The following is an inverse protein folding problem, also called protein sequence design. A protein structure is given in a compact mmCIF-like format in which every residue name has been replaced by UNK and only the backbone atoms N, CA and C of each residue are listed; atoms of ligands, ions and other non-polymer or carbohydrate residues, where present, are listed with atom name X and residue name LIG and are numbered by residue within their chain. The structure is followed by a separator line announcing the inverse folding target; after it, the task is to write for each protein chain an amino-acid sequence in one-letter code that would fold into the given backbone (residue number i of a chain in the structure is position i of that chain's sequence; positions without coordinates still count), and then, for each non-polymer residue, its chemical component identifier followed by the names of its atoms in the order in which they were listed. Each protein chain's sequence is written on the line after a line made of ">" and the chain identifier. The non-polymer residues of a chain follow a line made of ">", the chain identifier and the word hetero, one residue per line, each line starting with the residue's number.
data_IF_771595745388
#
_entry.id   IF_771595745388
#
_cell.length_a   1.000
_cell.length_b   1.000
_cell.length_c   1.000
_cell.angle_alpha   90.00
_cell.angle_beta   90.00
_cell.angle_gamma   90.00
#
_symmetry.space_group_name_H-M   'P 1'
#
loop_
_entity.id
_entity.type
_entity.pdbx_description
1 polymer ?
#
# COMPACT_ATOMS: atom_id res chain seq x y z
N UNK A 1 -24.06 7.65 -24.73
CA UNK A 1 -23.54 8.19 -23.57
C UNK A 1 -22.08 7.47 -23.40
N UNK A 2 -20.89 8.07 -23.37
CA UNK A 2 -19.74 7.57 -23.18
C UNK A 2 -19.75 8.15 -21.59
N UNK A 3 -19.09 7.08 -20.68
CA UNK A 3 -19.11 7.05 -19.64
C UNK A 3 -17.77 7.19 -19.60
N UNK A 4 -17.29 8.58 -18.98
CA UNK A 4 -15.79 8.91 -18.38
C UNK A 4 -15.53 8.52 -17.26
N UNK A 5 -14.04 7.52 -17.46
CA UNK A 5 -13.47 6.66 -16.70
C UNK A 5 -12.60 7.81 -15.72
N UNK A 6 -12.96 7.89 -14.56
CA UNK A 6 -11.91 8.77 -13.74
C UNK A 6 -10.55 8.62 -13.90
N UNK A 7 -10.03 9.78 -14.55
CA UNK A 7 -8.34 9.71 -14.27
C UNK A 7 -7.86 9.74 -13.61
N UNK A 8 -7.42 8.84 -12.89
CA UNK A 8 -6.25 8.72 -11.58
C UNK A 8 -4.99 8.92 -12.29
N UNK A 9 -4.37 9.72 -12.09
CA UNK A 9 -2.58 10.42 -12.58
C UNK A 9 -2.16 9.34 -12.00
N UNK A 10 -1.08 8.78 -12.74
CA UNK A 10 0.27 7.86 -12.21
C UNK A 10 0.69 8.31 -10.95
N UNK A 11 0.88 7.46 -9.63
CA UNK A 11 1.52 7.41 -8.51
C UNK A 11 2.62 8.34 -8.68
N UNK A 12 2.68 9.15 -7.61
CA UNK A 12 4.59 9.25 -7.59
C UNK A 12 5.05 8.33 -6.99
N UNK A 13 6.57 7.94 -7.17
CA UNK A 13 7.48 7.10 -7.35
C UNK A 13 7.53 6.81 -5.71
N UNK A 14 6.93 7.89 -4.91
CA UNK A 14 7.05 7.72 -3.37
C UNK A 14 5.42 7.02 -3.12
N UNK A 15 4.67 7.68 -3.19
CA UNK A 15 2.82 7.09 -3.11
C UNK A 15 2.90 5.30 -3.38
N UNK A 16 3.29 5.18 -4.91
CA UNK A 16 3.77 3.88 -5.35
C UNK A 16 3.92 2.63 -4.12
N UNK A 17 5.46 3.33 -3.43
CA UNK A 17 6.23 2.78 -2.51
C UNK A 17 5.26 2.44 -1.42
N UNK A 18 4.37 3.70 -0.69
CA UNK A 18 4.01 3.51 0.41
C UNK A 18 2.65 2.32 0.64
N UNK A 19 1.97 2.20 -0.84
CA UNK A 19 1.29 1.28 -1.21
C UNK A 19 1.62 0.24 -0.95
N UNK A 20 2.85 -0.49 -1.11
CA UNK A 20 3.54 -1.33 -1.38
C UNK A 20 3.57 -1.94 0.39
N UNK A 21 3.99 -0.80 0.79
CA UNK A 21 4.55 -1.24 2.30
C UNK A 21 3.33 -1.58 3.27
N UNK A 22 2.59 -0.51 2.64
CA UNK A 22 1.26 -1.02 3.97
C UNK A 22 0.87 -1.98 3.44
N UNK A 23 0.05 -2.76 1.99
CA UNK A 23 -0.40 -4.10 1.51
C UNK A 23 0.50 -4.95 2.19
N UNK A 24 2.00 -4.93 2.34
CA UNK A 24 2.82 -6.07 2.53
C UNK A 24 2.86 -5.98 4.21
N UNK A 25 2.54 -5.05 5.01
CA UNK A 25 1.72 -5.27 6.38
C UNK A 25 0.94 -6.20 6.93
N UNK A 26 -0.24 -5.65 6.02
CA UNK A 26 -1.20 -6.37 6.08
C UNK A 26 -1.11 -7.66 5.72
N UNK A 27 -0.79 -8.50 4.89
CA UNK A 27 -0.84 -9.77 4.32
C UNK A 27 0.31 -10.02 5.54
N UNK A 28 1.41 -9.42 6.23
CA UNK A 28 2.03 -10.41 7.16
C UNK A 28 1.30 -10.50 8.65
N UNK A 29 0.93 -9.57 8.95
CA UNK A 29 -0.24 -9.53 9.84
C UNK A 29 -1.36 -10.20 9.86
N UNK A 30 -1.81 -10.43 8.78
CA UNK A 30 -3.16 -11.49 8.59
C UNK A 30 -2.77 -12.67 8.23
N UNK A 31 -1.55 -13.01 7.64
CA UNK A 31 -1.14 -14.06 7.28
C UNK A 31 0.14 -15.12 7.94
N UNK A 32 0.70 -13.71 8.29
CA UNK A 32 2.19 -14.22 8.65
C UNK A 32 3.46 -14.35 7.29
N UNK A 33 2.79 -13.78 6.96
CA UNK A 33 3.82 -13.40 5.66
C UNK A 33 3.12 -12.70 3.90
N UNK A 34 3.63 -12.33 3.40
CA UNK A 34 3.34 -11.88 2.33
C UNK A 34 4.41 -12.43 0.62
N UNK A 35 3.14 -12.76 -0.38
CA UNK A 35 3.62 -13.09 -1.66
C UNK A 35 3.64 -12.41 -2.64
N UNK A 36 4.46 -12.43 -4.06
CA UNK A 36 3.81 -11.13 -5.11
C UNK A 36 2.26 -11.57 -5.61
N UNK A 37 2.00 -13.18 -5.74
CA UNK A 37 0.80 -13.39 -5.79
C UNK A 37 -0.60 -12.74 -5.32
N UNK A 38 -0.59 -12.30 -3.92
CA UNK A 38 -1.60 -11.96 -2.77
C UNK A 38 -0.90 -10.43 -3.13
N UNK A 39 0.24 -9.49 -3.24
CA UNK A 39 0.36 -8.51 -3.34
C UNK A 39 -0.42 -8.01 -4.35
N UNK A 40 -0.26 -8.31 -5.98
CA UNK A 40 -0.42 -8.21 -7.10
C UNK A 40 -2.25 -7.97 -7.11
N UNK A 41 -2.89 -9.13 -6.24
CA UNK A 41 -4.16 -9.59 -6.57
C UNK A 41 -4.74 -7.76 -5.43
N UNK A 42 -3.78 -7.72 -4.23
CA UNK A 42 -4.56 -6.46 -3.10
C UNK A 42 -4.32 -5.48 -4.46
N UNK A 43 -3.22 -5.17 -4.79
CA UNK A 43 -3.36 -3.95 -5.52
C UNK A 43 -3.62 -3.77 -6.84
N UNK A 44 -4.15 -5.10 -7.59
CA UNK A 44 -4.89 -4.62 -8.84
C UNK A 44 -3.94 -4.73 -10.11
N UNK A 45 -2.34 -5.25 -9.75
CA UNK A 45 -1.33 -4.91 -10.74
C UNK A 45 -0.84 -6.44 -11.20
N UNK A 46 -0.14 -6.29 -12.37
CA UNK A 46 0.45 -7.43 -12.28
C UNK A 46 1.94 -7.74 -11.49
N UNK A 47 2.05 -9.30 -11.76
CA UNK A 47 2.82 -9.56 -10.47
C UNK A 47 4.75 -9.25 -11.02
N UNK A 48 4.56 -9.06 -12.28
CA UNK A 48 6.07 -8.43 -13.01
C UNK A 48 6.21 -6.77 -12.52
N UNK A 49 5.09 -6.05 -12.60
CA UNK A 49 4.86 -4.90 -11.70
C UNK A 49 5.67 -4.69 -10.45
N UNK A 50 4.98 -5.91 -9.71
CA UNK A 50 4.97 -6.24 -8.02
C UNK A 50 6.63 -6.44 -7.91
N UNK A 51 7.18 -7.29 -8.22
CA UNK A 51 8.33 -8.20 -8.69
C UNK A 51 9.57 -6.68 -8.62
N UNK A 52 9.24 -6.03 -9.75
CA UNK A 52 10.02 -4.26 -10.02
C UNK A 52 9.88 -3.68 -8.28
N UNK A 53 8.94 -3.19 -8.55
CA UNK A 53 8.95 -2.63 -6.93
C UNK A 53 9.30 -3.62 -5.37
N UNK A 54 9.49 -4.35 -5.61
CA UNK A 54 10.07 -5.20 -4.40
C UNK A 54 11.15 -5.25 -4.68
N UNK A 55 11.87 -5.59 -5.95
CA UNK A 55 13.35 -5.32 -6.16
C UNK A 55 14.12 -4.02 -5.83
N UNK A 56 13.03 -3.22 -5.93
CA UNK A 56 13.68 -1.87 -5.98
C UNK A 56 13.41 -1.06 -4.49
N UNK A 57 12.62 -1.81 -3.49
CA UNK A 57 12.27 -1.56 -2.02
C UNK A 57 13.36 -2.36 -1.50
N UNK A 58 13.72 -3.64 -1.96
CA UNK A 58 15.09 -4.16 -1.42
C UNK A 58 16.22 -3.80 -1.30
N UNK A 59 16.51 -2.67 -2.39
CA UNK A 59 17.59 -1.70 -2.76
C UNK A 59 17.65 -0.78 -2.12
N UNK A 60 16.28 -0.22 -1.60
CA UNK A 60 15.57 0.65 -0.59
C UNK A 60 16.20 0.63 0.76
N UNK A 61 16.39 -0.64 0.80
CA UNK A 61 16.38 -1.45 2.25
C UNK A 61 15.10 -1.10 2.94
N UNK A 62 14.54 -1.10 2.58
CA UNK A 62 13.14 -1.50 3.10
C UNK A 62 12.24 -2.74 3.12
N UNK A 63 12.65 -3.67 2.50
CA UNK A 63 12.80 -4.97 2.35
C UNK A 63 13.67 -6.08 2.24
N UNK A 64 13.96 -7.07 2.66
CA UNK A 64 14.20 -8.52 2.20
C UNK A 64 14.11 -9.10 1.18
N UNK A 65 13.98 -9.49 -0.04
CA UNK A 65 13.65 -10.46 -0.89
C UNK A 65 14.82 -11.23 -1.53
N UNK A 66 14.23 -12.32 -1.33
CA UNK A 66 14.40 -13.56 -1.41
C UNK A 66 13.86 -14.43 -2.18
N UNK A 67 14.51 -14.73 -3.86
CA UNK A 67 14.02 -15.17 -4.76
C UNK A 67 13.25 -16.73 -4.22
N UNK A 68 12.10 -17.05 -4.46
CA UNK A 68 11.96 -18.40 -3.69
C UNK A 68 11.22 -18.51 -2.34
N UNK A 69 12.31 -17.99 -1.76
CA UNK A 69 11.92 -17.22 -0.07
C UNK A 69 10.91 -16.24 0.08
N UNK A 70 10.43 -15.49 -0.75
CA UNK A 70 9.53 -14.86 -0.09
C UNK A 70 10.28 -13.22 0.05
N UNK A 71 9.45 -12.24 0.65
CA UNK A 71 9.96 -11.29 1.28
C UNK A 71 9.70 -10.36 2.77
N UNK A 72 10.56 -10.17 3.28
CA UNK A 72 10.19 -9.42 4.66
C UNK A 72 10.15 -7.91 4.41
N UNK A 73 9.83 -7.47 5.94
CA UNK A 73 10.00 -6.07 5.91
C UNK A 73 11.20 -5.86 7.24
N UNK A 74 12.08 -5.11 6.50
CA UNK A 74 13.44 -4.84 7.23
C UNK A 74 12.54 -3.66 8.42
N UNK A 75 13.38 -3.67 9.51
CA UNK A 75 12.77 -2.79 11.12
C UNK A 75 12.91 -1.45 10.37
N UNK A 76 13.81 -0.87 9.46
CA UNK A 76 12.60 0.38 8.86
C UNK A 76 12.11 0.38 8.24
N UNK A 77 11.57 -0.66 6.83
CA UNK A 77 10.42 -1.03 6.36
C UNK A 77 9.59 -1.28 7.32
N UNK A 78 9.45 -1.79 8.26
CA UNK A 78 8.18 -1.91 9.28
C UNK A 78 8.07 -0.66 10.18
N UNK A 79 9.05 -0.03 10.03
CA UNK A 79 8.51 1.32 11.07
C UNK A 79 7.88 1.84 9.61
N UNK A 80 8.12 2.02 8.54
CA UNK A 80 7.42 3.09 7.76
C UNK A 80 6.06 2.61 7.33
N UNK A 81 6.09 1.10 7.30
CA UNK A 81 4.86 0.67 6.87
C UNK A 81 3.31 0.64 7.90
N UNK A 82 4.18 1.04 9.06
CA UNK A 82 3.43 1.30 10.21
C UNK A 82 3.18 2.34 10.49
N UNK A 83 3.66 3.36 10.08
CA UNK A 83 3.50 4.99 9.89
C UNK A 83 2.01 5.15 8.79
N UNK A 84 2.43 4.49 7.88
CA UNK A 84 1.36 5.07 6.78
C UNK A 84 -0.08 3.94 7.19
N UNK A 85 -0.10 2.86 7.79
CA UNK A 85 -1.25 2.31 8.18
C UNK A 85 -1.60 3.01 9.29
N UNK A 86 -0.98 3.40 10.25
CA UNK A 86 -1.70 4.35 11.44
C UNK A 86 -2.56 5.57 10.70
N UNK A 87 -1.65 6.58 9.53
CA UNK A 87 -2.03 7.07 9.20
C UNK A 87 -3.51 7.25 8.43
N UNK A 88 -3.78 5.81 7.53
CA UNK A 88 -4.71 5.59 7.14
C UNK A 88 -6.00 4.80 7.99
N UNK A 89 -5.38 4.62 9.25
CA UNK A 89 -6.77 4.02 10.14
C UNK A 89 -7.06 6.09 10.51
N UNK A 90 -6.42 6.69 10.90
CA UNK A 90 -6.53 8.35 11.80
C UNK A 90 -7.30 8.54 11.00
N UNK A 91 -7.16 8.69 9.32
CA UNK A 91 -8.00 9.79 8.36
C UNK A 91 -9.34 8.71 8.54
N UNK A 92 -9.40 7.37 8.29
CA UNK A 92 -9.93 7.02 8.31
C UNK A 92 -11.44 6.89 9.44
N UNK A 93 -11.47 6.62 10.67
CA UNK A 93 -11.32 7.16 12.55
C UNK A 93 -12.41 8.44 12.00
N UNK A 94 -11.19 9.80 11.59
CA UNK A 94 -11.77 11.00 11.56
C UNK A 94 -12.68 11.17 10.77
N UNK A 95 -13.09 10.72 9.47
CA UNK A 95 -13.87 10.85 8.84
C UNK A 95 -15.12 10.08 8.96
N UNK A 96 -15.09 9.11 9.42
CA UNK A 96 -16.06 8.59 10.18
C UNK A 96 -16.97 9.04 11.18
N UNK A 97 -16.13 10.07 12.20
CA UNK A 97 -16.73 10.81 13.51
C UNK A 97 -17.13 12.20 12.69
N UNK A 98 -16.85 12.21 11.63
CA UNK A 98 -17.74 13.50 10.74
C UNK A 98 -18.89 12.84 10.16
N UNK A 99 -19.41 11.71 9.88
CA UNK A 99 -20.41 11.30 9.90
C UNK A 99 -20.38 10.71 8.00
N UNK A 100 -19.17 10.45 7.58
CA UNK A 100 -18.96 10.07 6.15
C UNK A 100 -19.36 8.30 5.75
N UNK A 101 -19.89 8.61 4.98
CA UNK A 101 -20.56 7.25 4.53
C UNK A 101 -18.75 6.35 3.94
N UNK A 102 -18.74 5.13 4.59
CA UNK A 102 -17.55 3.94 4.92
C UNK A 102 -17.39 3.99 3.27
N UNK A 103 -17.94 3.78 2.08
CA UNK A 103 -17.80 3.97 0.60
C UNK A 103 -16.91 5.45 0.39
N UNK A 104 -17.35 6.35 1.29
CA UNK A 104 -16.72 7.45 0.71
C UNK A 104 -15.43 8.00 1.54
N UNK A 105 -15.36 6.97 2.39
CA UNK A 105 -14.13 6.99 3.51
C UNK A 105 -12.93 6.54 2.49
N UNK A 106 -13.88 4.92 2.13
CA UNK A 106 -12.61 4.22 1.92
C UNK A 106 -12.02 5.17 0.10
N UNK A 107 -12.94 5.67 -0.53
CA UNK A 107 -12.15 6.41 -1.89
C UNK A 107 -11.22 7.33 -1.09
N UNK A 108 -12.03 8.70 -0.71
CA UNK A 108 -10.95 10.03 0.02
C UNK A 108 -9.93 9.29 0.79
N UNK A 109 -9.50 8.76 1.94
CA UNK A 109 -8.83 8.06 2.50
C UNK A 109 -7.25 7.68 1.70
N UNK A 110 -7.50 7.11 0.59
CA UNK A 110 -6.50 6.43 -0.16
C UNK A 110 -5.71 7.63 -0.93
N UNK A 111 -6.56 8.65 -1.24
CA UNK A 111 -6.54 9.80 -1.99
C UNK A 111 -5.74 10.55 -1.33
N UNK A 112 -5.76 10.69 0.01
CA UNK A 112 -5.31 12.09 0.95
C UNK A 112 -3.92 11.56 1.60
N UNK A 113 -3.97 9.82 1.95
CA UNK A 113 -2.96 9.52 3.10
C UNK A 113 -1.10 10.04 2.41
N UNK A 114 -1.14 9.81 1.32
CA UNK A 114 0.13 10.41 0.81
C UNK A 114 0.28 11.77 1.04
N UNK A 115 -0.51 12.72 0.64
CA UNK A 115 -0.28 14.01 0.99
C UNK A 115 -0.46 14.93 2.52
N UNK A 116 -0.70 13.94 3.47
CA UNK A 116 -0.60 14.43 4.93
C UNK A 116 0.45 13.86 5.63
N UNK A 117 1.18 14.47 6.06
CA UNK A 117 2.64 14.28 7.14
C UNK A 117 2.14 13.46 8.36
#
# INVERSE_FOLDING_TARGET
>A
MRNKKASQSPPSSSTAAEDYLERILELINSKGYARVIDIAAALKISQASVTNMVQRLDAEGLLKYEKYRGLILTAAGKKLARRIAQRHKLLTEFLRLLGVDDRVIHHDVEGMEHHIS
#
